data_IF_321216761966
#
_entry.id   IF_321216761966
#
_cell.length_a   1.000
_cell.length_b   1.000
_cell.length_c   1.000
_cell.angle_alpha   90.00
_cell.angle_beta   90.00
_cell.angle_gamma   90.00
#
_symmetry.space_group_name_H-M   'P 1'
#
loop_
_entity.id
_entity.type
_entity.pdbx_description
1 polymer ?
#
# COMPACT_ATOMS: atom_id res chain seq x y z
N UNK A 1 2.45 -32.79 44.43
CA UNK A 1 3.62 -33.05 43.63
C UNK A 1 3.40 -33.93 42.66
N UNK A 2 3.11 -33.34 42.32
CA UNK A 2 4.14 -32.21 40.80
C UNK A 2 2.97 -32.02 39.77
N UNK A 3 3.21 -30.20 39.40
CA UNK A 3 2.45 -29.37 38.98
C UNK A 3 2.60 -29.59 37.32
N UNK A 4 1.53 -29.49 36.98
CA UNK A 4 0.62 -29.57 35.66
C UNK A 4 1.84 -28.63 34.43
N UNK A 5 2.86 -29.79 33.56
CA UNK A 5 3.53 -28.90 33.11
C UNK A 5 3.65 -28.99 31.43
N UNK A 6 2.19 -29.39 30.96
CA UNK A 6 1.48 -29.27 29.49
C UNK A 6 0.49 -28.54 29.36
N UNK A 7 0.57 -26.70 29.84
CA UNK A 7 -0.53 -26.23 29.32
C UNK A 7 0.16 -24.94 28.29
N UNK A 8 1.21 -24.97 27.56
CA UNK A 8 1.57 -24.08 27.80
C UNK A 8 2.27 -24.53 25.95
N UNK A 9 2.39 -25.05 25.52
CA UNK A 9 3.03 -25.78 24.70
C UNK A 9 1.77 -25.50 23.18
N UNK A 10 0.62 -25.58 23.46
CA UNK A 10 -0.18 -25.77 22.31
C UNK A 10 -1.72 -24.24 21.85
N UNK A 11 -0.78 -23.05 22.96
CA UNK A 11 -0.95 -21.84 22.30
C UNK A 11 -0.22 -20.99 21.70
N UNK A 12 1.23 -21.82 21.07
CA UNK A 12 1.77 -21.29 20.32
C UNK A 12 1.72 -21.70 18.83
N UNK A 13 1.47 -22.78 17.95
CA UNK A 13 1.09 -23.60 17.43
C UNK A 13 -0.39 -23.00 16.74
N UNK A 14 -1.35 -22.54 17.25
CA UNK A 14 -2.22 -22.21 16.98
C UNK A 14 -2.70 -21.02 15.78
N UNK A 15 -1.75 -20.13 16.76
CA UNK A 15 -1.77 -18.56 15.84
C UNK A 15 -1.16 -18.44 14.32
N UNK A 16 -0.43 -19.96 14.47
CA UNK A 16 0.55 -19.40 12.62
C UNK A 16 -0.88 -20.25 11.52
N UNK A 17 -1.55 -21.25 11.77
CA UNK A 17 -2.46 -21.44 11.24
C UNK A 17 -3.79 -20.50 11.06
N UNK A 18 -4.25 -19.79 12.16
CA UNK A 18 -5.21 -18.77 12.67
C UNK A 18 -5.19 -18.06 11.33
N UNK A 19 -3.86 -17.15 10.70
CA UNK A 19 -3.47 -16.34 9.79
C UNK A 19 -3.29 -17.12 8.35
N UNK A 20 -3.74 -18.14 7.89
CA UNK A 20 -3.60 -18.44 6.52
C UNK A 20 -5.39 -18.51 5.81
N UNK A 21 -6.68 -18.21 6.97
CA UNK A 21 -8.00 -18.56 6.79
C UNK A 21 -8.29 -16.72 7.17
N UNK A 22 -7.74 -15.72 6.85
CA UNK A 22 -7.67 -14.67 6.50
C UNK A 22 -7.64 -14.16 5.73
N UNK A 23 -7.91 -14.63 4.21
CA UNK A 23 -7.54 -14.46 3.19
C UNK A 23 -8.52 -13.03 2.34
N UNK A 24 -8.71 -12.45 2.93
CA UNK A 24 -9.52 -10.80 2.47
C UNK A 24 -9.01 -9.77 3.22
N UNK A 25 -8.00 -10.07 4.37
CA UNK A 25 -7.71 -8.88 5.08
C UNK A 25 -6.25 -8.35 4.43
N UNK A 26 -5.66 -7.96 3.43
CA UNK A 26 -4.70 -7.60 2.81
C UNK A 26 -4.01 -7.81 1.45
N UNK A 27 -3.31 -6.96 1.11
CA UNK A 27 -2.76 -7.27 -0.33
C UNK A 27 -2.14 -9.12 0.04
N UNK A 28 -2.31 -9.46 -1.25
CA UNK A 28 -1.19 -10.74 -0.74
C UNK A 28 -0.21 -10.46 -0.91
N UNK A 29 0.29 -11.56 0.08
CA UNK A 29 1.84 -11.85 0.10
C UNK A 29 2.75 -11.87 -0.88
N UNK A 30 2.08 -12.76 -1.87
CA UNK A 30 2.86 -12.42 -3.24
C UNK A 30 2.78 -11.62 -4.12
N UNK A 31 1.83 -10.05 -3.74
CA UNK A 31 2.16 -9.17 -4.54
C UNK A 31 2.89 -8.10 -3.84
N UNK A 32 3.46 -8.15 -2.49
CA UNK A 32 4.57 -7.56 -2.25
C UNK A 32 5.47 -8.18 -2.28
N UNK A 33 5.72 -9.32 -2.22
CA UNK A 33 6.83 -10.28 -2.81
C UNK A 33 6.83 -9.55 -4.70
N UNK A 34 6.55 -9.67 -4.90
CA UNK A 34 6.39 -9.23 -6.55
C UNK A 34 6.56 -7.77 -7.11
N UNK A 35 6.06 -6.94 -6.26
CA UNK A 35 6.16 -5.85 -6.41
C UNK A 35 7.84 -5.35 -5.63
N UNK A 36 8.45 -5.81 -4.43
CA UNK A 36 9.86 -6.30 -4.22
C UNK A 36 10.62 -6.41 -5.27
N UNK A 37 10.30 -7.44 -5.66
CA UNK A 37 11.60 -7.87 -6.94
C UNK A 37 11.53 -6.99 -7.65
N UNK A 38 10.31 -6.29 -8.78
CA UNK A 38 10.01 -6.12 -9.90
C UNK A 38 10.40 -4.50 -9.62
N UNK A 39 10.03 -3.78 -8.38
CA UNK A 39 9.82 -2.58 -8.17
C UNK A 39 10.87 -1.85 -7.64
N UNK A 40 10.64 -0.35 -7.75
CA UNK A 40 12.36 0.20 -6.94
C UNK A 40 11.16 0.95 -6.34
N UNK A 41 11.69 1.10 -4.76
CA UNK A 41 10.57 2.18 -3.75
C UNK A 41 10.94 3.62 -4.44
N UNK A 42 9.96 4.36 -4.52
CA UNK A 42 10.00 5.97 -5.08
C UNK A 42 9.95 6.58 -3.80
N UNK A 43 8.62 6.59 -3.17
CA UNK A 43 8.35 7.24 -2.03
C UNK A 43 7.44 6.61 -1.07
N UNK A 44 6.82 7.29 -0.16
CA UNK A 44 5.78 7.48 0.55
C UNK A 44 4.91 8.39 0.89
N UNK A 45 3.56 8.53 1.33
CA UNK A 45 2.69 10.01 1.46
C UNK A 45 2.14 9.82 3.29
N UNK A 46 2.13 10.99 3.41
CA UNK A 46 1.19 11.45 4.74
C UNK A 46 0.12 10.41 5.84
N UNK A 47 -0.36 9.61 4.39
CA UNK A 47 -1.06 8.49 4.54
C UNK A 47 -0.61 7.30 5.28
N UNK A 48 0.85 6.55 4.57
CA UNK A 48 1.44 5.43 4.91
C UNK A 48 0.86 4.60 3.51
N UNK A 49 0.44 5.44 2.21
CA UNK A 49 0.73 4.31 1.37
C UNK A 49 2.16 4.45 0.72
N UNK A 50 2.56 3.58 -0.36
CA UNK A 50 3.45 3.26 -0.53
C UNK A 50 4.04 3.03 -2.04
N UNK A 51 4.28 4.28 -2.66
CA UNK A 51 4.69 3.90 -4.02
C UNK A 51 5.93 3.53 -4.72
N UNK A 52 5.46 2.53 -5.44
CA UNK A 52 6.77 2.10 -6.86
C UNK A 52 6.54 1.93 -8.28
N UNK A 53 8.05 1.81 -8.66
CA UNK A 53 7.96 2.14 -10.22
C UNK A 53 9.05 1.08 -10.58
N UNK A 54 8.22 0.15 -11.87
CA UNK A 54 8.38 -1.18 -12.03
C UNK A 54 10.10 -0.85 -12.41
N UNK A 55 11.24 -1.31 -12.26
CA UNK A 55 12.66 -1.34 -13.10
C UNK A 55 12.63 -1.38 -14.31
N UNK A 56 11.85 -2.26 -14.96
CA UNK A 56 12.27 -2.70 -16.54
C UNK A 56 10.63 -2.31 -17.02
N UNK A 57 10.62 -2.68 -18.44
CA UNK A 57 9.46 -1.78 -19.49
C UNK A 57 8.76 -3.28 -19.13
N UNK A 58 9.92 -4.62 -19.74
CA UNK A 58 9.35 -5.66 -19.54
C UNK A 58 7.49 -6.11 -19.24
N UNK A 59 7.11 -5.90 -17.98
CA UNK A 59 5.54 -6.55 -17.51
C UNK A 59 4.76 -5.37 -18.27
N UNK A 60 4.85 -3.83 -18.84
CA UNK A 60 4.33 -2.85 -19.38
C UNK A 60 3.68 -3.06 -20.38
N UNK A 61 2.38 -2.40 -20.58
CA UNK A 61 1.39 -2.83 -21.74
C UNK A 61 1.90 -1.69 -23.13
N UNK A 62 3.49 -1.49 -23.09
CA UNK A 62 4.20 -0.46 -24.15
C UNK A 62 5.28 0.23 -23.10
N UNK A 63 5.75 1.17 -23.80
CA UNK A 63 6.97 1.92 -23.43
C UNK A 63 7.43 2.64 -22.07
N UNK A 64 6.09 2.81 -21.23
CA UNK A 64 6.19 3.18 -19.88
C UNK A 64 6.21 2.37 -19.26
N UNK A 65 7.08 2.85 -17.45
CA UNK A 65 7.67 2.35 -16.60
C UNK A 65 6.33 1.72 -15.87
N UNK A 66 5.63 0.70 -15.43
CA UNK A 66 4.82 0.39 -14.81
C UNK A 66 4.80 0.92 -13.42
N UNK A 67 3.75 1.86 -12.94
CA UNK A 67 3.67 2.17 -11.63
C UNK A 67 3.14 1.71 -10.64
N UNK A 68 3.08 1.29 -9.37
CA UNK A 68 2.40 0.80 -8.14
C UNK A 68 2.25 1.55 -7.01
N UNK A 69 1.01 1.42 -6.16
CA UNK A 69 0.34 1.84 -5.29
C UNK A 69 0.23 1.02 -4.08
N UNK A 70 0.97 0.71 -3.06
CA UNK A 70 0.36 0.07 -1.74
C UNK A 70 0.22 0.62 -0.77
N UNK A 71 -1.39 0.43 -0.71
CA UNK A 71 -2.39 1.01 -0.10
C UNK A 71 -1.55 0.62 1.42
N UNK A 72 -2.23 1.78 2.76
CA UNK A 72 -1.86 1.69 4.10
C UNK A 72 -3.54 0.71 4.54
N UNK A 73 -4.13 -0.47 4.72
CA UNK A 73 -4.98 -0.60 5.09
C UNK A 73 -6.15 -1.21 4.03
N UNK A 74 -7.30 -0.64 3.88
CA UNK A 74 -8.27 -0.88 2.75
C UNK A 74 -7.95 -0.26 1.60
N UNK A 75 -7.76 -1.08 0.63
CA UNK A 75 -7.42 -0.30 -1.02
C UNK A 75 -8.47 0.58 -1.64
N UNK A 76 -8.52 1.85 -1.67
CA UNK A 76 -9.33 2.76 -2.27
C UNK A 76 -8.46 3.76 -3.15
N UNK A 77 -8.94 3.79 -4.64
CA UNK A 77 -8.00 4.38 -5.05
C UNK A 77 -8.34 6.52 -4.67
N UNK A 78 -9.31 6.66 -4.11
CA UNK A 78 -9.75 7.78 -3.28
C UNK A 78 -8.71 8.30 -2.41
N UNK A 79 -8.12 7.46 -1.91
CA UNK A 79 -7.02 7.34 -0.60
C UNK A 79 -5.17 8.39 -1.16
N UNK A 80 -5.45 8.71 -2.51
CA UNK A 80 -4.29 8.54 -2.86
C UNK A 80 -3.95 10.01 -2.87
N UNK A 81 -3.33 11.45 -2.62
CA UNK A 81 -2.88 12.61 -2.19
C UNK A 81 -3.29 12.96 -4.11
N UNK A 82 -3.55 14.46 -4.12
CA UNK A 82 -3.46 15.09 -5.54
C UNK A 82 -2.46 14.47 -5.91
N UNK A 83 -0.88 14.90 -5.03
CA UNK A 83 0.19 15.17 -5.86
C UNK A 83 0.34 13.60 -6.17
N UNK A 84 0.62 12.58 -5.34
CA UNK A 84 0.85 11.11 -6.04
C UNK A 84 -0.31 10.71 -6.90
N UNK A 85 -1.40 10.97 -7.00
CA UNK A 85 -2.33 10.77 -7.86
C UNK A 85 -2.05 11.33 -9.59
N UNK A 86 -1.48 12.72 -9.95
CA UNK A 86 -0.57 13.17 -11.08
C UNK A 86 0.36 12.34 -11.30
N UNK A 87 1.00 11.49 -10.80
CA UNK A 87 2.43 10.95 -10.88
C UNK A 87 2.12 9.44 -11.49
N UNK A 88 0.93 8.75 -10.41
CA UNK A 88 0.32 7.57 -10.99
C UNK A 88 -0.37 7.61 -11.98
N UNK A 89 -1.08 8.72 -12.87
CA UNK A 89 -1.79 8.98 -14.12
C UNK A 89 -0.44 9.51 -15.33
N UNK A 90 0.69 9.50 -14.94
CA UNK A 90 1.80 9.81 -15.70
C UNK A 90 1.26 11.12 -16.21
N UNK A 91 1.00 11.78 -15.27
CA UNK A 91 0.77 13.56 -15.90
C UNK A 91 1.76 14.24 -15.33
N UNK A 92 2.44 13.68 -14.44
CA UNK A 92 3.95 14.34 -13.81
C UNK A 92 5.03 12.70 -14.38
N UNK A 93 6.29 13.52 -14.87
CA UNK A 93 7.45 12.44 -14.44
C UNK A 93 8.02 12.22 -13.66
N UNK A 94 8.15 13.30 -13.20
CA UNK A 94 9.14 13.50 -11.29
C UNK A 94 8.17 12.76 -10.49
N UNK A 95 8.51 12.39 -8.96
CA UNK A 95 7.45 11.96 -8.34
C UNK A 95 7.61 13.06 -7.09
N UNK A 96 6.63 13.20 -6.34
CA UNK A 96 6.44 14.26 -5.57
C UNK A 96 7.40 14.21 -4.79
N UNK A 97 7.76 12.79 -4.35
CA UNK A 97 9.21 12.81 -3.50
C UNK A 97 10.44 13.73 -3.81
N UNK A 98 10.51 13.72 -4.71
CA UNK A 98 11.65 14.47 -5.75
C UNK A 98 11.42 15.93 -6.24
N UNK A 99 10.08 16.78 -6.32
CA UNK A 99 9.89 17.78 -6.73
C UNK A 99 8.36 17.89 -5.95
N UNK A 100 7.95 18.40 -4.88
CA UNK A 100 7.08 18.50 -3.95
C UNK A 100 6.28 19.78 -4.80
N UNK A 101 4.93 19.37 -5.25
CA UNK A 101 3.95 20.14 -5.40
C UNK A 101 3.54 21.97 -4.85
N UNK A 102 3.91 23.28 -5.19
CA UNK A 102 3.64 23.96 -4.26
C UNK A 102 2.08 24.19 -3.73
N UNK A 103 2.23 24.00 -2.29
CA UNK A 103 0.87 23.92 -1.82
C UNK A 103 0.35 25.50 -1.36
N UNK A 104 -0.43 25.39 -1.76
CA UNK A 104 -1.23 27.16 -1.30
C UNK A 104 -1.80 27.20 -0.22
N UNK A 105 -1.68 28.22 0.32
CA UNK A 105 -2.61 28.04 2.11
C UNK A 105 -3.86 28.62 1.52
N UNK A 106 -4.56 28.08 0.65
CA UNK A 106 -6.22 28.31 0.46
C UNK A 106 -6.97 26.47 0.59
N UNK A 107 -5.37 25.48 0.06
CA UNK A 107 -5.65 24.01 0.02
C UNK A 107 -6.02 23.53 1.27
N UNK A 108 -7.07 22.74 1.13
CA UNK A 108 -7.34 21.42 2.13
C UNK A 108 -6.92 20.41 2.18
N UNK A 109 -6.60 19.69 3.18
CA UNK A 109 -6.15 18.48 3.41
C UNK A 109 -6.42 17.22 2.64
N UNK A 110 -6.02 16.58 2.08
CA UNK A 110 -6.81 15.36 1.11
C UNK A 110 -7.54 14.14 2.36
N UNK A 111 -8.78 14.44 2.18
CA UNK A 111 -10.02 13.39 2.35
C UNK A 111 -10.07 12.43 1.54
N UNK A 112 -10.53 11.13 1.95
CA UNK A 112 -10.82 10.05 1.19
C UNK A 112 -12.33 9.88 0.60
N UNK A 113 -13.00 9.65 0.09
CA UNK A 113 -13.98 9.53 -0.47
C UNK A 113 -14.96 8.16 0.72
N UNK A 114 -15.71 9.52 1.37
CA UNK A 114 -16.95 8.63 2.54
C UNK A 114 -18.05 8.08 2.11
N UNK A 115 -18.21 7.88 0.55
CA UNK A 115 -19.18 7.45 0.57
C UNK A 115 -19.37 6.06 0.66
N UNK A 116 -20.94 5.44 1.16
CA UNK A 116 -20.82 4.35 1.97
C UNK A 116 -20.39 3.91 3.11
N UNK A 117 -20.28 4.91 3.83
CA UNK A 117 -19.59 5.27 5.55
C UNK A 117 -21.10 5.84 6.14
N UNK A 118 -21.15 5.74 7.33
CA UNK A 118 -21.82 6.05 8.14
C UNK A 118 -21.73 7.68 8.82
N UNK A 119 -20.63 7.98 7.58
CA UNK A 119 -20.54 9.61 7.60
C UNK A 119 -20.64 10.74 6.58
N UNK A 120 -21.48 9.06 5.78
CA UNK A 120 -21.79 10.38 4.66
C UNK A 120 -23.28 11.26 4.96
#
# INVERSE_FOLDING_TARGET
MAVNGDFWISYRMFAVLANMFTWWSSATIGTLFTIGRLGKFVGSDEFGNKYYEARDTKESYGDKKRRFVIYKGYADASKIPPDWHGWMHYIYDTPPSDTPLPRKAWEQPHLPNMSGTPLA
#
